data_IF_814125847479
#
_entry.id   IF_814125847479
#
_cell.length_a   1.000
_cell.length_b   1.000
_cell.length_c   1.000
_cell.angle_alpha   90.00
_cell.angle_beta   90.00
_cell.angle_gamma   90.00
#
_symmetry.space_group_name_H-M   'P 1'
#
loop_
_entity.id
_entity.type
_entity.pdbx_description
1 polymer ?
#
# COMPACT_ATOMS: atom_id res chain seq x y z
N UNK A 1 -14.86 2.35 26.49
CA UNK A 1 -15.54 1.46 26.74
C UNK A 1 -14.31 0.11 26.62
N UNK A 2 -14.88 -0.79 27.53
CA UNK A 2 -14.35 -2.44 26.97
C UNK A 2 -15.45 -2.99 26.62
N UNK A 3 -15.04 -4.21 26.05
CA UNK A 3 -15.96 -5.11 25.53
C UNK A 3 -15.61 -6.35 24.35
N UNK A 4 -16.62 -7.09 23.91
CA UNK A 4 -16.30 -8.13 23.11
C UNK A 4 -17.53 -8.43 21.98
N UNK A 5 -17.22 -8.74 20.77
CA UNK A 5 -18.31 -8.44 19.73
C UNK A 5 -18.23 -10.68 19.88
N UNK A 6 -18.92 -11.03 20.03
CA UNK A 6 -18.93 -12.82 19.67
C UNK A 6 -19.83 -12.93 18.80
N UNK A 7 -19.37 -13.53 17.62
CA UNK A 7 -20.10 -13.75 16.01
C UNK A 7 -19.82 -14.91 15.23
N UNK A 8 -20.87 -15.54 14.59
CA UNK A 8 -20.31 -16.84 13.70
C UNK A 8 -19.83 -16.32 12.57
N UNK A 9 -19.96 -15.16 12.06
CA UNK A 9 -19.31 -14.70 10.80
C UNK A 9 -19.31 -13.31 10.92
N UNK A 10 -18.68 -12.63 10.25
CA UNK A 10 -18.34 -10.87 9.96
C UNK A 10 -18.26 -10.93 8.62
N UNK A 11 -19.05 -10.23 7.49
CA UNK A 11 -19.10 -10.02 6.43
C UNK A 11 -19.07 -7.98 6.58
N UNK A 12 -17.76 -7.77 5.84
CA UNK A 12 -17.18 -6.23 5.53
C UNK A 12 -16.89 -5.74 4.18
N UNK A 13 -18.04 -5.19 3.79
CA UNK A 13 -18.11 -4.25 3.05
C UNK A 13 -17.20 -3.38 2.68
N UNK A 14 -15.54 -3.64 2.20
CA UNK A 14 -14.45 -3.40 2.17
C UNK A 14 -13.75 -4.27 1.23
N UNK A 15 -12.19 -3.47 0.75
CA UNK A 15 -11.29 -3.85 -0.31
C UNK A 15 -10.27 -4.61 0.46
N UNK A 16 -10.33 -3.92 1.84
CA UNK A 16 -8.87 -4.46 2.04
C UNK A 16 -8.92 -4.89 3.96
N UNK A 17 -8.11 -4.88 4.36
CA UNK A 17 -7.28 -5.62 6.04
C UNK A 17 -6.57 -3.87 5.94
N UNK A 18 -6.41 -3.17 7.13
CA UNK A 18 -5.27 -2.08 7.26
C UNK A 18 -5.34 -2.02 8.65
N UNK A 19 -3.60 -1.31 8.64
CA UNK A 19 -3.57 -1.18 9.92
C UNK A 19 -2.99 0.15 9.87
N UNK A 20 -3.47 1.29 10.89
CA UNK A 20 -2.61 2.36 11.24
C UNK A 20 -0.90 2.48 11.66
N UNK A 21 -0.19 3.35 10.65
CA UNK A 21 1.11 3.52 11.38
C UNK A 21 1.40 4.86 11.52
N UNK A 22 2.25 5.07 12.18
CA UNK A 22 2.67 6.54 12.61
C UNK A 22 3.42 6.63 11.20
N UNK A 23 3.39 8.44 10.82
CA UNK A 23 3.92 8.77 9.78
C UNK A 23 5.01 9.22 9.91
N UNK A 24 6.07 9.74 9.48
CA UNK A 24 7.19 10.64 9.87
C UNK A 24 6.73 11.71 9.48
N UNK A 25 6.99 12.53 10.29
CA UNK A 25 6.67 14.27 10.22
C UNK A 25 5.62 14.98 10.01
N UNK A 26 5.02 15.56 9.63
CA UNK A 26 3.41 16.10 9.93
C UNK A 26 3.03 16.08 8.37
N UNK A 27 3.65 15.83 7.20
CA UNK A 27 3.21 16.06 6.28
C UNK A 27 2.01 15.06 5.92
N UNK A 28 0.93 15.31 5.29
CA UNK A 28 0.22 14.45 5.30
C UNK A 28 0.03 13.88 3.54
N UNK A 29 -0.30 12.42 3.48
CA UNK A 29 0.02 11.65 1.94
C UNK A 29 -1.45 10.92 1.60
N UNK A 30 -1.66 11.04 0.31
CA UNK A 30 -3.09 10.65 -0.42
C UNK A 30 -3.04 8.93 -0.30
N UNK A 31 -4.23 8.94 -0.15
CA UNK A 31 -4.50 7.31 -0.09
C UNK A 31 -3.80 6.72 -1.53
N UNK A 32 -3.42 5.50 -1.99
CA UNK A 32 -2.73 4.89 -2.55
C UNK A 32 -1.44 5.14 -2.78
N UNK A 33 -0.81 5.86 -1.70
CA UNK A 33 0.29 6.54 -1.88
C UNK A 33 1.53 5.31 -1.16
N UNK A 34 2.47 4.84 -2.03
CA UNK A 34 3.20 3.88 -1.61
C UNK A 34 4.45 4.20 -0.18
N UNK A 35 3.86 3.39 0.93
CA UNK A 35 5.01 3.97 1.82
C UNK A 35 6.23 2.74 2.51
N UNK A 36 7.16 3.42 2.99
CA UNK A 36 8.19 2.62 3.27
C UNK A 36 8.76 2.91 4.91
N UNK A 37 9.31 2.23 5.42
CA UNK A 37 9.65 1.99 6.89
C UNK A 37 11.10 2.98 6.85
N UNK A 38 10.98 3.76 7.96
CA UNK A 38 11.80 4.49 8.50
C UNK A 38 12.97 3.81 9.13
N UNK A 39 13.82 4.08 10.36
CA UNK A 39 14.81 3.37 10.76
C UNK A 39 14.13 3.84 12.16
N UNK A 40 13.27 4.58 12.44
CA UNK A 40 12.65 3.67 13.72
C UNK A 40 11.03 3.80 13.91
N UNK A 41 10.97 2.89 12.87
CA UNK A 41 9.89 2.04 12.68
C UNK A 41 8.35 2.80 12.25
N UNK A 42 8.55 4.48 11.78
CA UNK A 42 7.39 5.32 11.49
C UNK A 42 7.41 5.07 9.67
N UNK A 43 6.29 5.39 9.45
CA UNK A 43 6.44 5.21 7.80
C UNK A 43 6.71 6.62 7.01
N UNK A 44 7.53 6.85 5.52
CA UNK A 44 7.74 7.81 5.39
C UNK A 44 7.69 7.29 3.77
N UNK A 45 6.93 8.27 2.68
CA UNK A 45 6.98 8.41 1.51
C UNK A 45 8.30 7.80 0.68
N UNK A 46 7.56 6.37 -0.34
CA UNK A 46 8.98 5.56 -1.20
C UNK A 46 9.46 6.84 -2.28
N UNK A 47 10.96 6.34 -2.05
CA UNK A 47 11.52 7.07 -2.94
C UNK A 47 12.45 6.41 -3.74
N UNK A 48 13.03 5.17 -3.85
CA UNK A 48 13.68 3.90 -4.44
C UNK A 48 13.27 3.30 -5.15
N UNK A 49 13.89 2.39 -6.32
CA UNK A 49 13.64 1.36 -6.68
C UNK A 49 13.99 0.21 -5.87
N UNK A 50 13.20 -0.73 -5.42
CA UNK A 50 13.04 -2.04 -5.03
C UNK A 50 13.94 -2.12 -3.79
N UNK A 51 13.15 -1.17 -3.10
CA UNK A 51 12.97 -0.70 -1.39
C UNK A 51 12.52 -1.95 -0.67
N UNK A 52 13.57 -2.95 0.03
CA UNK A 52 12.94 -3.54 0.67
C UNK A 52 11.82 -3.55 1.99
N UNK A 53 12.14 -2.16 2.43
CA UNK A 53 11.53 -1.27 3.24
C UNK A 53 10.23 -0.92 3.31
N UNK A 54 9.75 -1.54 1.89
CA UNK A 54 8.47 -0.93 2.00
C UNK A 54 7.72 -1.87 2.70
N UNK A 55 6.28 -0.98 3.04
CA UNK A 55 5.61 -1.63 4.22
C UNK A 55 3.81 -1.78 3.62
N UNK A 56 3.67 -1.27 2.40
CA UNK A 56 2.82 -1.08 1.78
C UNK A 56 1.82 0.50 1.08
N UNK A 57 0.54 0.23 0.77
CA UNK A 57 0.01 0.96 0.08
C UNK A 57 -0.94 1.95 1.33
N UNK A 58 -0.61 3.38 1.32
CA UNK A 58 -2.13 3.68 1.98
C UNK A 58 -3.65 3.55 1.69
N UNK A 59 -4.21 2.91 2.17
CA UNK A 59 -6.04 2.32 2.02
C UNK A 59 -6.63 3.75 1.75
N UNK A 60 -8.06 3.05 1.04
CA UNK A 60 -8.95 4.43 0.48
C UNK A 60 -9.03 5.23 -0.75
N UNK A 61 -8.13 4.35 -1.37
CA UNK A 61 -7.70 5.62 -2.71
C UNK A 61 -9.21 5.16 -3.84
N UNK A 62 -9.65 6.00 -4.70
CA UNK A 62 -10.88 5.53 -5.30
C UNK A 62 -12.15 4.84 -5.21
N UNK A 63 -12.59 3.95 -5.23
CA UNK A 63 -14.18 2.86 -4.54
C UNK A 63 -13.60 1.92 -3.65
N UNK A 64 -12.49 1.62 -3.45
CA UNK A 64 -11.37 0.79 -2.44
C UNK A 64 -11.57 1.40 -1.01
N UNK A 65 -12.66 1.53 -0.20
CA UNK A 65 -12.64 1.43 1.25
C UNK A 65 -11.70 0.81 1.95
N UNK A 66 -10.87 0.52 3.43
CA UNK A 66 -10.85 -0.42 4.00
C UNK A 66 -11.48 -1.33 4.68
N UNK A 67 -11.76 -2.20 4.78
CA UNK A 67 -13.02 -3.06 5.44
C UNK A 67 -12.97 -3.27 6.97
N UNK A 68 -11.77 -3.31 7.19
CA UNK A 68 -11.37 -3.26 8.75
C UNK A 68 -10.24 -2.20 8.97
N UNK A 69 -10.18 -1.70 10.34
CA UNK A 69 -8.64 -0.83 10.42
C UNK A 69 -8.33 -1.14 11.57
N UNK A 70 -6.93 -1.55 11.51
CA UNK A 70 -6.31 -2.21 12.95
C UNK A 70 -5.65 -1.13 13.73
N UNK A 71 -5.40 -1.11 14.97
CA UNK A 71 -4.31 -0.18 15.93
C UNK A 71 -4.76 0.95 15.73
N UNK A 72 -6.36 1.36 15.22
CA UNK A 72 -6.97 2.75 15.14
C UNK A 72 -6.74 3.87 17.10
N UNK A 73 -5.78 4.25 16.80
CA UNK A 73 -5.87 5.04 18.30
C UNK A 73 -6.84 6.55 18.45
N UNK A 74 -6.94 7.57 19.10
CA UNK A 74 -7.69 8.53 19.24
C UNK A 74 -6.35 9.39 19.73
N UNK A 75 -5.39 9.63 18.40
CA UNK A 75 -4.82 10.38 18.66
C UNK A 75 -4.05 11.69 18.14
N UNK A 76 -3.63 12.63 18.13
CA UNK A 76 -3.63 13.67 17.10
C UNK A 76 -2.09 13.81 16.01
N UNK A 77 -1.40 12.49 16.58
CA UNK A 77 -0.47 12.22 16.18
C UNK A 77 -0.41 11.86 15.11
N UNK A 78 0.08 11.90 13.03
CA UNK A 78 0.07 11.70 11.98
C UNK A 78 0.01 10.11 11.44
N UNK A 79 -0.99 9.57 11.16
CA UNK A 79 -1.47 8.27 11.47
C UNK A 79 -1.90 7.92 9.91
N UNK A 80 -1.28 6.66 9.10
CA UNK A 80 -2.37 6.45 8.10
C UNK A 80 -2.78 5.28 8.10
N UNK A 81 -3.48 4.41 7.67
CA UNK A 81 -4.13 3.12 7.27
C UNK A 81 -3.37 2.58 6.04
N UNK A 82 -2.26 1.57 6.35
CA UNK A 82 -1.70 0.88 5.64
C UNK A 82 -2.42 -0.54 5.34
N UNK A 83 -2.58 -0.82 3.54
CA UNK A 83 -3.45 -2.34 3.36
C UNK A 83 -1.83 -3.44 3.68
N UNK A 84 -2.34 -4.31 4.65
CA UNK A 84 -2.03 -5.50 4.59
C UNK A 84 -1.87 -6.57 3.54
N UNK A 85 -3.34 -6.79 3.59
CA UNK A 85 -4.19 -7.88 2.82
C UNK A 85 -5.33 -7.10 2.27
N UNK A 86 -5.31 -7.60 0.97
CA UNK A 86 -7.00 -7.67 -0.20
C UNK A 86 -6.28 -6.71 -1.18
N UNK A 87 -7.44 -6.00 -1.14
CA UNK A 87 -7.35 -5.05 -2.67
C UNK A 87 -7.72 -2.95 -2.79
N UNK A 88 -6.53 -2.51 -2.43
CA UNK A 88 -6.20 -1.36 -2.98
C UNK A 88 -6.07 -0.54 -3.98
N UNK A 89 -6.40 0.20 -4.23
CA UNK A 89 -5.66 0.90 -5.20
C UNK A 89 -4.06 1.69 -5.18
N UNK A 90 -3.41 1.62 -5.91
CA UNK A 90 -2.14 2.10 -5.48
C UNK A 90 -1.79 3.35 -6.61
N UNK A 91 -0.96 3.49 -6.68
CA UNK A 91 -0.18 4.81 -7.72
C UNK A 91 0.34 4.37 -8.08
N UNK A 92 1.06 4.34 -9.45
CA UNK A 92 2.03 3.39 -10.08
C UNK A 92 2.12 4.68 -11.12
N UNK A 93 3.57 3.75 -11.81
CA UNK A 93 4.53 4.58 -12.80
C UNK A 93 4.65 3.70 -13.55
N UNK A 94 4.16 3.24 -15.05
CA UNK A 94 4.59 2.98 -16.01
C UNK A 94 5.20 3.13 -17.23
N UNK A 95 5.97 4.84 -16.37
CA UNK A 95 6.88 4.86 -17.38
C UNK A 95 8.23 3.97 -17.56
N UNK A 96 9.09 3.25 -16.29
CA UNK A 96 9.98 2.40 -16.40
C UNK A 96 9.56 0.83 -16.94
N UNK A 97 8.53 0.89 -17.04
CA UNK A 97 7.99 -0.61 -18.00
C UNK A 97 6.53 -0.89 -17.96
N UNK A 98 5.89 -1.41 -19.25
CA UNK A 98 4.46 -0.97 -18.87
C UNK A 98 4.07 -2.19 -18.11
N UNK A 99 2.51 -1.76 -17.56
CA UNK A 99 2.30 -3.28 -16.44
C UNK A 99 1.00 -3.56 -16.68
N UNK A 100 1.08 -5.04 -16.98
CA UNK A 100 0.02 -5.79 -17.36
C UNK A 100 -0.47 -6.88 -15.93
N UNK A 101 -1.56 -7.10 -16.21
CA UNK A 101 -2.37 -7.49 -15.42
C UNK A 101 -1.90 -9.21 -14.87
N UNK A 102 -2.41 -9.16 -13.88
CA UNK A 102 -0.91 -9.72 -12.88
C UNK A 102 0.53 -9.88 -12.49
N UNK A 103 1.29 -8.70 -13.16
CA UNK A 103 2.97 -8.33 -12.88
C UNK A 103 2.83 -8.09 -11.51
N UNK A 104 3.89 -8.71 -10.59
CA UNK A 104 4.29 -8.12 -9.92
C UNK A 104 4.91 -6.71 -9.72
N UNK A 105 4.70 -5.68 -8.50
CA UNK A 105 4.90 -4.33 -8.27
C UNK A 105 5.99 -4.30 -7.15
N UNK A 106 6.27 -3.39 -7.08
CA UNK A 106 7.87 -3.02 -6.38
C UNK A 106 7.63 -1.02 -6.19
N UNK A 107 8.53 -0.65 -5.18
CA UNK A 107 8.79 0.69 -4.76
C UNK A 107 9.39 1.29 -6.41
N UNK A 108 9.43 2.46 -6.61
CA UNK A 108 9.81 2.92 -7.60
C UNK A 108 10.45 4.21 -7.61
N UNK A 109 11.63 5.11 -8.27
CA UNK A 109 12.41 5.78 -7.91
C UNK A 109 11.22 7.27 -7.67
N UNK A 110 9.49 7.22 -8.32
CA UNK A 110 8.78 8.25 -8.65
C UNK A 110 8.18 7.81 -7.28
N UNK A 111 8.41 9.29 -6.55
CA UNK A 111 7.92 9.13 -5.24
C UNK A 111 6.51 8.59 -4.72
N UNK A 112 6.06 7.92 -4.29
CA UNK A 112 5.14 7.12 -3.61
C UNK A 112 4.49 6.25 -4.75
N UNK A 113 5.18 5.99 -5.68
CA UNK A 113 4.59 5.33 -6.76
C UNK A 113 5.62 4.10 -7.21
N UNK A 114 4.31 2.85 -7.31
CA UNK A 114 4.92 1.83 -7.57
C UNK A 114 5.50 1.83 -9.32
N UNK A 115 6.02 0.59 -9.37
CA UNK A 115 6.34 -0.10 -10.68
C UNK A 115 6.95 -1.32 -10.79
N UNK A 116 6.53 -1.87 -12.28
CA UNK A 116 6.36 -3.46 -12.39
C UNK A 116 8.12 -3.83 -11.88
N UNK A 117 8.10 -4.77 -11.17
CA UNK A 117 9.25 -5.91 -10.73
C UNK A 117 9.68 -6.70 -11.78
N UNK A 118 11.17 -5.71 -12.37
CA UNK A 118 11.43 -6.77 -13.78
C UNK A 118 12.27 -7.55 -13.41
N UNK A 119 12.64 -7.38 -12.39
CA UNK A 119 14.58 -7.87 -11.78
C UNK A 119 14.39 -8.90 -10.97
N UNK A 120 14.08 -10.37 -11.05
CA UNK A 120 13.37 -11.08 -9.65
C UNK A 120 14.71 -11.36 -8.57
N UNK A 121 15.29 -10.52 -8.97
CA UNK A 121 16.59 -10.93 -7.79
C UNK A 121 16.53 -9.32 -6.67
N UNK A 122 16.36 -8.29 -7.66
CA UNK A 122 16.16 -7.13 -6.22
C UNK A 122 14.68 -7.32 -5.70
N UNK A 123 13.92 -7.73 -6.33
CA UNK A 123 12.64 -7.53 -6.46
C UNK A 123 12.03 -8.72 -4.63
N UNK A 124 13.07 -9.81 -4.31
CA UNK A 124 13.11 -10.40 -3.10
C UNK A 124 13.37 -9.91 -1.80
N UNK A 125 11.90 -9.63 -1.24
CA UNK A 125 12.28 -8.89 -0.09
C UNK A 125 10.98 -7.38 0.02
N UNK A 126 10.60 -7.07 -1.63
CA UNK A 126 10.91 -5.73 -2.28
C UNK A 126 9.17 -5.81 -2.81
N UNK A 127 8.48 -6.55 -2.90
CA UNK A 127 6.69 -6.49 -3.70
C UNK A 127 5.79 -6.35 -2.97
N UNK A 128 5.49 -5.57 -3.55
CA UNK A 128 3.89 -4.74 -2.86
C UNK A 128 2.92 -6.19 -3.10
N UNK A 129 2.80 -6.38 -4.53
CA UNK A 129 1.55 -6.82 -4.70
C UNK A 129 1.87 -7.60 -6.23
N UNK A 130 0.26 -8.00 -7.04
CA UNK A 130 -0.20 -7.60 -8.08
C UNK A 130 -0.83 -6.76 -8.40
N UNK A 131 -0.92 -6.77 -10.15
CA UNK A 131 -1.33 -5.68 -10.35
C UNK A 131 -2.90 -6.21 -10.99
N UNK A 132 -4.12 -5.41 -10.95
CA UNK A 132 -5.32 -6.04 -11.21
C UNK A 132 -5.71 -5.49 -12.51
N UNK A 133 -5.28 -4.57 -12.89
CA UNK A 133 -5.87 -3.87 -14.32
C UNK A 133 -4.13 -3.28 -15.01
N UNK A 134 -4.12 -3.38 -16.13
CA UNK A 134 -3.18 -2.70 -16.67
C UNK A 134 -3.04 -1.39 -16.61
N UNK A 135 -1.93 -0.91 -17.11
CA UNK A 135 -1.44 1.07 -17.13
C UNK A 135 0.05 0.80 -18.12
N UNK A 136 -0.19 1.11 -19.35
CA UNK A 136 0.85 1.16 -20.94
C UNK A 136 1.79 2.12 -20.13
N UNK A 137 1.29 3.21 -19.35
CA UNK A 137 2.43 4.27 -20.31
C UNK A 137 2.17 5.32 -19.04
N UNK A 138 2.94 6.10 -18.40
CA UNK A 138 2.82 7.10 -17.55
C UNK A 138 2.31 6.86 -15.98
N UNK A 139 1.98 7.84 -15.27
CA UNK A 139 1.11 8.14 -14.04
C UNK A 139 0.18 6.99 -14.37
N UNK A 140 -0.86 6.61 -13.02
CA UNK A 140 -2.09 5.90 -13.03
C UNK A 140 -2.30 6.00 -11.37
N UNK A 141 -3.46 5.88 -11.23
CA UNK A 141 -4.02 4.51 -9.81
C UNK A 141 -4.68 3.66 -10.41
N UNK A 142 -4.62 2.09 -10.13
CA UNK A 142 -4.46 1.11 -10.44
C UNK A 142 -5.24 0.35 -9.10
N UNK A 143 -6.51 -0.68 -9.48
CA UNK A 143 -6.16 -1.30 -8.16
C UNK A 143 -5.33 -2.96 -8.45
N UNK A 144 -4.32 -2.97 -7.37
CA UNK A 144 -3.79 -4.10 -7.17
C UNK A 144 -4.45 -5.45 -5.78
N UNK A 145 -3.82 -6.47 -5.50
CA UNK A 145 -3.70 -6.93 -4.95
C UNK A 145 -2.60 -6.93 -4.01
N UNK A 146 -2.32 -6.96 -2.88
CA UNK A 146 -1.92 -6.59 -1.39
C UNK A 146 -1.13 -8.35 -1.12
N UNK A 147 0.33 -8.19 -1.38
CA UNK A 147 0.97 -9.53 -1.00
C UNK A 147 2.61 -9.33 -1.03
N UNK A 148 3.04 -8.75 0.23
CA UNK A 148 4.21 -8.01 0.17
C UNK A 148 4.99 -9.75 0.16
N UNK A 149 6.09 -9.41 -0.08
CA UNK A 149 7.23 -10.50 -0.64
C UNK A 149 8.48 -10.24 -0.18
#
# INVERSE_FOLDING_TARGET
>A
MTGNITAKDVVLAGGDCAEDFDILGAEKFEPGTVMVIDQEGALQQSQQAYDKRVAGVISGAGDLRPGIVLDKQPSESNRHPIALLGKVYCKVDAHYSPIGVGDLLTTSPTAGHAMKAGDPLKAFGAVIGKALRPLGAGQGLIPILIALQ
#
